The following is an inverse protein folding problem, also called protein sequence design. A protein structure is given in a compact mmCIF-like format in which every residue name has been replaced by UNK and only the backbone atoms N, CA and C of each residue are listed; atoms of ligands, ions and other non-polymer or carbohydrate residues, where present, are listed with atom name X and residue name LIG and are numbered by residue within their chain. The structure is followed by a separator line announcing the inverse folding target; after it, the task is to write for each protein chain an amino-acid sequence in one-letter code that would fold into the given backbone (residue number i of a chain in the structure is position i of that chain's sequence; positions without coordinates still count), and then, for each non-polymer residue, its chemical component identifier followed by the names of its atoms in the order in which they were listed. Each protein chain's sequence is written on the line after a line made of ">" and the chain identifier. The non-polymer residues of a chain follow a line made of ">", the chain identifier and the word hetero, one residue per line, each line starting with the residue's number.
data_IF_398390938395
#
_entry.id   IF_398390938395
#
_cell.length_a   1.000
_cell.length_b   1.000
_cell.length_c   1.000
_cell.angle_alpha   90.00
_cell.angle_beta   90.00
_cell.angle_gamma   90.00
#
_symmetry.space_group_name_H-M   'P 1'
#
loop_
_entity.id
_entity.type
_entity.pdbx_description
1 polymer ?
#
# COMPACT_ATOMS: atom_id res chain seq x y z
N UNK A 1 -26.23 -25.63 1.60
CA UNK A 1 -25.37 -24.55 1.19
C UNK A 1 -25.09 -23.53 2.57
N UNK A 2 -24.01 -23.24 3.15
CA UNK A 2 -23.61 -22.51 3.87
C UNK A 2 -24.14 -20.79 3.56
N UNK A 3 -24.63 -19.96 4.28
CA UNK A 3 -24.96 -18.64 3.64
C UNK A 3 -24.16 -17.85 5.18
N UNK A 4 -23.38 -17.04 4.53
CA UNK A 4 -22.29 -15.60 5.14
C UNK A 4 -22.91 -14.45 4.84
N UNK A 5 -23.42 -13.23 6.03
CA UNK A 5 -23.51 -12.58 5.75
C UNK A 5 -22.43 -11.10 5.01
N UNK A 6 -21.06 -11.59 5.17
CA UNK A 6 -19.88 -10.85 4.39
C UNK A 6 -19.16 -11.88 4.21
N UNK A 7 -18.71 -11.79 2.93
CA UNK A 7 -17.30 -12.31 2.41
C UNK A 7 -16.48 -11.67 1.72
N UNK A 8 -15.07 -11.66 2.78
CA UNK A 8 -13.67 -10.74 2.31
C UNK A 8 -12.84 -11.78 1.22
N UNK A 9 -12.00 -11.13 0.56
CA UNK A 9 -11.47 -12.42 -0.17
C UNK A 9 -9.62 -11.26 -0.12
N UNK A 10 -8.77 -12.25 0.35
CA UNK A 10 -7.51 -11.92 0.55
C UNK A 10 -7.08 -11.33 1.84
N UNK A 11 -6.46 -11.85 2.70
CA UNK A 11 -5.63 -11.79 3.96
C UNK A 11 -4.86 -10.64 4.16
N UNK A 12 -4.68 -9.94 3.04
CA UNK A 12 -3.88 -8.59 3.11
C UNK A 12 -4.35 -7.68 3.99
N UNK A 13 -3.33 -6.57 4.68
CA UNK A 13 -3.98 -5.69 5.61
C UNK A 13 -4.81 -4.99 5.04
N UNK A 14 -5.65 -4.87 4.01
CA UNK A 14 -6.66 -3.84 3.63
C UNK A 14 -7.75 -5.19 3.69
N UNK A 15 -7.81 -6.20 3.18
CA UNK A 15 -9.07 -7.08 3.45
C UNK A 15 -8.94 -7.62 4.83
N UNK A 16 -7.81 -7.23 5.56
CA UNK A 16 -8.14 -7.13 7.71
C UNK A 16 -8.61 -6.15 8.07
N UNK A 17 -8.16 -5.12 7.65
CA UNK A 17 -8.98 -3.93 7.69
C UNK A 17 -10.38 -3.89 7.11
N UNK A 18 -10.64 -4.10 6.06
CA UNK A 18 -12.37 -4.17 6.07
C UNK A 18 -13.32 -4.91 6.29
N UNK A 19 -12.77 -6.36 6.41
CA UNK A 19 -13.15 -8.14 7.25
C UNK A 19 -13.57 -7.60 9.10
N UNK A 20 -12.37 -6.89 9.61
CA UNK A 20 -12.59 -5.88 10.54
C UNK A 20 -13.93 -5.40 10.34
N UNK A 21 -13.94 -4.33 9.86
CA UNK A 21 -15.04 -3.10 9.89
C UNK A 21 -16.19 -3.35 9.60
N UNK A 22 -16.32 -4.62 8.72
CA UNK A 22 -17.89 -5.78 8.71
C UNK A 22 -18.09 -6.48 10.05
N UNK A 23 -17.17 -6.95 10.73
CA UNK A 23 -17.57 -7.48 11.47
C UNK A 23 -17.96 -6.49 12.81
N UNK A 24 -16.88 -5.60 12.97
CA UNK A 24 -17.86 -4.37 14.35
C UNK A 24 -18.64 -3.90 13.90
N UNK A 25 -19.17 -3.47 12.43
CA UNK A 25 -20.65 -3.38 12.35
C UNK A 25 -22.34 -4.36 12.67
N UNK A 26 -21.35 -5.70 13.15
CA UNK A 26 -22.60 -6.76 13.58
C UNK A 26 -22.51 -7.81 12.21
N UNK A 27 -21.96 -7.48 11.29
CA UNK A 27 -22.09 -8.33 10.13
C UNK A 27 -21.44 -9.78 10.22
N UNK A 28 -21.89 -10.84 10.25
CA UNK A 28 -21.58 -12.61 10.15
C UNK A 28 -20.50 -12.15 9.05
N UNK A 29 -18.69 -12.33 9.28
CA UNK A 29 -17.94 -12.36 8.40
C UNK A 29 -16.83 -13.07 8.01
N UNK A 30 -16.71 -13.25 7.36
CA UNK A 30 -15.81 -14.93 6.62
C UNK A 30 -14.53 -14.14 5.80
N UNK A 31 -13.46 -13.97 5.98
CA UNK A 31 -12.22 -13.84 5.23
C UNK A 31 -11.28 -15.23 4.84
N UNK A 32 -11.28 -15.05 3.09
CA UNK A 32 -10.95 -15.90 2.45
C UNK A 32 -9.30 -15.84 2.44
N UNK A 33 -8.53 -16.70 2.87
CA UNK A 33 -6.86 -16.68 1.82
C UNK A 33 -6.47 -17.94 1.22
N UNK A 34 -5.95 -17.48 0.22
CA UNK A 34 -5.46 -18.71 -0.59
C UNK A 34 -4.28 -19.54 0.16
N UNK A 35 -3.47 -18.55 0.57
CA UNK A 35 -2.05 -18.85 1.38
C UNK A 35 -2.63 -19.44 2.91
N UNK A 36 -0.85 -20.11 3.73
CA UNK A 36 -1.36 -20.43 4.68
C UNK A 36 -1.37 -19.27 6.02
N UNK A 37 -0.92 -18.24 5.50
CA UNK A 37 -0.34 -16.86 6.42
C UNK A 37 -1.25 -15.79 6.02
N UNK A 38 -1.40 -14.88 6.78
CA UNK A 38 -1.90 -13.37 6.40
C UNK A 38 -0.68 -12.57 5.78
N UNK A 39 -1.04 -11.57 5.02
CA UNK A 39 -0.05 -10.45 4.68
C UNK A 39 1.00 -10.89 3.81
N UNK A 40 1.08 -12.23 2.82
CA UNK A 40 2.18 -13.37 2.46
C UNK A 40 2.48 -12.70 1.31
N UNK A 41 2.27 -11.56 0.61
CA UNK A 41 2.66 -10.68 -0.79
C UNK A 41 2.70 -8.98 -0.45
N UNK A 42 2.04 -8.35 -1.24
CA UNK A 42 2.18 -6.97 -0.96
C UNK A 42 2.17 -6.16 0.36
N UNK A 43 1.52 -6.72 1.31
CA UNK A 43 1.26 -5.96 2.79
C UNK A 43 2.53 -6.33 3.35
N UNK A 44 3.54 -7.50 3.32
CA UNK A 44 4.69 -7.62 3.52
C UNK A 44 5.62 -7.02 2.85
N UNK A 45 5.95 -6.50 2.25
CA UNK A 45 7.02 -6.50 1.01
C UNK A 45 6.54 -4.32 0.36
N UNK A 46 7.29 -3.99 1.29
CA UNK A 46 6.94 -2.44 1.37
C UNK A 46 7.47 -2.18 2.03
N UNK A 47 7.93 -0.63 2.14
CA UNK A 47 8.57 0.49 3.05
C UNK A 47 8.06 0.56 4.22
N UNK A 48 7.02 -0.38 5.06
CA UNK A 48 6.55 0.45 5.96
C UNK A 48 6.15 1.55 6.77
N UNK A 49 5.93 2.45 5.51
CA UNK A 49 6.08 3.86 5.39
C UNK A 49 4.70 4.54 5.71
N UNK A 50 4.59 5.16 6.85
CA UNK A 50 2.74 5.86 6.88
C UNK A 50 3.04 6.85 6.74
N UNK A 51 2.32 7.15 5.32
CA UNK A 51 2.76 8.21 4.33
C UNK A 51 2.36 9.64 4.50
N UNK A 52 2.48 10.87 4.58
CA UNK A 52 1.74 12.06 5.12
C UNK A 52 0.40 12.48 4.08
N UNK A 53 0.55 11.88 2.41
CA UNK A 53 -0.38 12.14 2.02
C UNK A 53 -0.22 13.54 0.36
N UNK A 54 1.54 13.55 0.43
CA UNK A 54 1.96 14.64 -0.65
C UNK A 54 1.62 15.02 -1.82
N UNK A 55 1.98 13.32 -2.41
CA UNK A 55 2.19 13.38 -3.47
C UNK A 55 1.05 13.32 -4.50
N UNK A 56 -0.51 12.73 -3.82
CA UNK A 56 -0.95 12.30 -4.82
C UNK A 56 -1.91 14.13 -5.16
N UNK A 57 -2.92 13.31 -6.45
CA UNK A 57 -3.55 14.76 -7.12
C UNK A 57 -4.73 15.12 -6.19
N UNK A 58 -4.95 16.37 -5.92
CA UNK A 58 -6.05 17.04 -4.88
C UNK A 58 -7.42 16.51 -5.58
N UNK A 59 -8.18 15.71 -4.28
CA UNK A 59 -9.32 15.31 -4.80
C UNK A 59 -9.29 13.38 -4.48
N UNK A 60 -8.50 13.26 -5.03
CA UNK A 60 -7.65 11.64 -5.82
C UNK A 60 -8.33 10.76 -4.30
N UNK A 61 -8.91 9.49 -4.42
CA UNK A 61 -8.99 8.41 -3.60
C UNK A 61 -7.78 8.55 -2.75
N UNK A 62 -7.00 8.57 -3.73
CA UNK A 62 -5.68 8.24 -2.43
C UNK A 62 -5.22 9.24 -1.97
N UNK A 63 -5.39 10.65 -1.86
CA UNK A 63 -4.95 11.56 -1.25
C UNK A 63 -6.08 11.95 0.02
N UNK A 64 -7.25 11.56 -0.51
CA UNK A 64 -8.46 11.67 0.89
C UNK A 64 -7.95 10.51 1.73
N UNK A 65 -7.94 9.00 1.08
CA UNK A 65 -7.79 8.20 2.36
C UNK A 65 -6.15 7.75 2.68
N UNK A 66 -5.61 8.52 2.30
CA UNK A 66 -4.27 8.88 2.42
C UNK A 66 -4.28 9.50 3.61
N UNK A 67 -4.90 10.78 3.93
CA UNK A 67 -4.50 11.83 5.02
C UNK A 67 -5.73 11.11 5.90
N UNK A 68 -6.89 10.78 5.86
CA UNK A 68 -7.82 10.05 6.62
C UNK A 68 -7.08 8.60 7.45
N UNK A 69 -6.69 8.08 6.67
CA UNK A 69 -6.00 6.49 6.63
C UNK A 69 -4.57 6.64 8.08
N UNK A 70 -3.93 7.48 7.42
CA UNK A 70 -2.83 8.29 8.28
C UNK A 70 -3.42 8.74 9.79
N UNK A 71 -4.13 9.37 10.01
CA UNK A 71 -4.84 9.83 11.50
C UNK A 71 -5.54 8.94 11.90
N UNK A 72 -6.12 7.38 11.20
CA UNK A 72 -6.82 6.20 11.57
C UNK A 72 -5.20 5.42 12.61
N UNK A 73 -4.67 5.39 11.48
CA UNK A 73 -3.60 4.53 11.33
C UNK A 73 -2.45 4.95 12.81
N UNK A 74 -2.38 5.96 13.25
CA UNK A 74 -1.68 6.28 14.26
C UNK A 74 -2.38 6.30 15.34
N UNK A 75 -3.83 6.90 15.52
CA UNK A 75 -4.86 6.40 16.67
C UNK A 75 -4.61 5.06 16.69
N UNK A 76 -4.94 3.96 15.99
CA UNK A 76 -4.73 2.80 16.06
C UNK A 76 -3.58 1.81 17.15
N UNK A 77 -2.69 2.41 15.97
CA UNK A 77 -1.34 1.94 16.54
C UNK A 77 -0.99 2.42 18.32
N UNK A 78 -1.37 3.97 18.39
CA UNK A 78 -1.24 4.36 20.01
C UNK A 78 -2.48 3.12 20.84
N UNK A 79 -3.54 3.19 20.47
CA UNK A 79 -4.60 2.48 21.43
C UNK A 79 -4.33 1.38 21.68
N UNK A 80 -3.70 0.00 20.51
CA UNK A 80 -3.24 -1.27 20.40
C UNK A 80 -1.44 -1.41 20.79
N UNK A 81 -1.06 -0.47 21.29
CA UNK A 81 0.64 -0.12 21.41
C UNK A 81 1.44 -1.15 20.16
N UNK A 82 0.77 -0.69 19.42
CA UNK A 82 1.70 -1.15 17.91
C UNK A 82 3.10 -0.36 18.00
N UNK A 83 4.21 -1.08 17.33
CA UNK A 83 5.20 -0.89 17.26
C UNK A 83 5.04 0.37 16.02
N UNK A 84 5.50 1.52 16.43
CA UNK A 84 5.58 2.52 15.04
C UNK A 84 6.38 3.71 16.08
N UNK A 85 6.91 4.61 14.75
CA UNK A 85 7.32 6.01 14.62
C UNK A 85 7.06 7.30 14.15
N UNK A 86 6.65 8.13 14.54
CA UNK A 86 7.12 9.43 13.58
C UNK A 86 8.09 9.73 13.56
N UNK A 87 9.02 9.21 12.31
CA UNK A 87 9.98 9.28 12.03
C UNK A 87 10.74 10.78 11.45
N UNK A 88 9.66 11.18 10.69
CA UNK A 88 9.69 12.50 9.87
C UNK A 88 10.15 12.57 8.94
N UNK A 89 9.73 12.69 7.48
CA UNK A 89 10.57 12.46 5.98
C UNK A 89 11.33 13.94 5.68
N UNK A 90 12.28 14.00 5.09
CA UNK A 90 12.57 15.26 4.24
C UNK A 90 13.07 14.90 3.04
N UNK A 91 12.33 15.58 1.89
CA UNK A 91 12.37 15.45 0.44
C UNK A 91 13.10 16.25 0.04
N UNK A 92 14.32 15.79 -0.01
CA UNK A 92 15.42 16.95 -0.85
C UNK A 92 15.67 17.13 -2.02
N UNK A 93 16.49 18.73 -2.36
CA UNK A 93 17.23 18.88 -3.56
C UNK A 93 18.22 18.66 -3.55
N UNK A 94 18.65 18.27 -4.32
CA UNK A 94 20.18 17.90 -4.35
C UNK A 94 20.95 18.73 -5.87
N UNK A 95 19.92 19.66 -6.17
CA UNK A 95 20.65 20.72 -7.37
C UNK A 95 20.06 22.00 -6.75
N UNK A 96 20.14 23.34 -7.64
CA UNK A 96 19.42 24.10 -7.16
C UNK A 96 18.29 24.23 -8.21
N UNK A 97 18.48 23.40 -9.30
CA UNK A 97 17.14 23.79 -10.23
C UNK A 97 15.80 22.91 -9.83
N UNK A 98 16.19 22.13 -8.87
CA UNK A 98 15.04 21.23 -8.13
C UNK A 98 14.33 21.58 -6.87
N UNK A 99 14.66 22.80 -6.64
CA UNK A 99 14.09 23.58 -5.66
C UNK A 99 12.74 24.20 -5.59
N UNK A 100 12.42 24.50 -6.79
CA UNK A 100 11.13 24.73 -7.34
C UNK A 100 10.16 23.65 -7.12
N UNK A 101 10.61 22.24 -7.23
CA UNK A 101 9.51 21.39 -6.90
C UNK A 101 9.28 20.98 -5.91
N UNK A 102 10.46 21.53 -4.57
CA UNK A 102 10.05 21.78 -3.22
C UNK A 102 8.68 22.12 -2.95
N UNK A 103 8.68 23.29 -3.38
CA UNK A 103 7.85 24.80 -3.45
C UNK A 103 6.88 23.80 -4.13
N UNK A 104 6.43 23.55 -4.96
CA UNK A 104 4.93 22.95 -5.51
C UNK A 104 4.66 21.44 -4.45
N UNK A 105 5.48 20.38 -4.10
CA UNK A 105 5.40 19.82 -3.38
C UNK A 105 4.74 20.28 -2.06
N UNK A 106 5.34 21.75 -1.51
CA UNK A 106 4.70 21.99 -0.39
C UNK A 106 3.12 22.31 -0.79
N UNK A 107 2.54 23.42 -1.76
CA UNK A 107 1.83 23.33 -2.43
C UNK A 107 0.84 22.70 -2.34
N UNK A 108 1.25 21.50 -3.59
CA UNK A 108 0.04 20.48 -3.24
C UNK A 108 -0.06 19.76 -1.91
N UNK A 109 0.64 19.13 -1.24
CA UNK A 109 0.82 19.09 -0.27
C UNK A 109 -0.07 19.87 1.00
N UNK A 110 -0.63 21.15 0.97
CA UNK A 110 -1.37 21.63 1.84
C UNK A 110 -2.69 21.73 1.17
N UNK A 111 -3.05 21.70 -0.58
CA UNK A 111 -4.14 21.21 -0.64
C UNK A 111 -4.64 20.50 -0.39
N UNK A 112 -4.18 19.42 -0.09
CA UNK A 112 -4.53 17.98 -0.05
C UNK A 112 -4.98 17.76 2.00
N UNK A 113 -4.51 19.21 2.39
CA UNK A 113 -5.01 19.11 4.04
C UNK A 113 -3.21 18.93 4.94
N UNK A 114 -2.06 18.45 4.25
CA UNK A 114 -1.01 18.50 5.21
C UNK A 114 -0.09 19.92 5.49
N UNK A 115 -0.93 20.30 6.48
CA UNK A 115 -0.65 21.25 7.36
C UNK A 115 0.88 21.64 7.30
N UNK A 116 1.93 20.67 8.04
CA UNK A 116 2.63 20.61 8.98
C UNK A 116 3.81 20.39 7.80
N UNK A 117 3.96 20.73 6.78
CA UNK A 117 4.92 20.84 5.87
C UNK A 117 5.82 22.30 6.09
N UNK A 118 7.63 21.72 5.89
CA UNK A 118 8.41 22.68 6.52
C UNK A 118 9.43 22.98 5.49
N UNK A 119 9.74 24.13 4.92
CA UNK A 119 10.55 24.22 3.63
C UNK A 119 12.14 24.19 5.09
N UNK A 120 13.19 24.32 4.65
CA UNK A 120 14.34 23.76 4.98
C UNK A 120 15.51 24.70 4.37
N UNK A 121 16.37 25.40 4.68
CA UNK A 121 17.29 25.70 3.82
C UNK A 121 18.30 24.64 4.37
N UNK A 122 19.80 24.70 3.09
CA UNK A 122 20.63 23.62 3.23
C UNK A 122 21.06 23.40 4.85
N UNK A 123 21.07 24.23 5.77
CA UNK A 123 22.11 24.26 6.91
C UNK A 123 20.57 23.80 8.09
N UNK A 124 19.74 24.23 7.66
CA UNK A 124 18.66 23.58 8.70
C UNK A 124 18.98 22.14 8.39
N UNK A 125 18.41 21.74 7.06
CA UNK A 125 18.02 20.28 6.75
C UNK A 125 19.80 19.74 7.44
N UNK A 126 20.63 20.05 7.38
CA UNK A 126 22.25 19.64 7.62
C UNK A 126 22.60 19.39 9.42
N UNK A 127 21.58 20.41 9.85
CA UNK A 127 21.78 20.67 11.76
C UNK A 127 20.68 19.21 11.88
N UNK A 128 19.82 18.80 11.08
CA UNK A 128 19.32 17.76 11.52
C UNK A 128 19.50 16.56 10.91
N UNK A 129 20.56 16.24 10.02
CA UNK A 129 20.83 15.75 9.05
C UNK A 129 22.52 15.64 8.64
N UNK A 130 23.33 15.54 9.70
CA UNK A 130 24.69 15.97 9.00
C UNK A 130 25.72 15.52 8.02
N UNK A 131 25.03 14.36 7.84
CA UNK A 131 26.17 13.75 6.58
C UNK A 131 24.97 13.84 4.99
N UNK A 132 23.50 14.58 5.65
CA UNK A 132 22.36 14.85 3.64
C UNK A 132 23.37 16.15 3.30
N UNK A 133 23.53 15.39 1.66
CA UNK A 133 23.86 16.49 0.72
C UNK A 133 22.84 16.79 0.09
N UNK A 134 22.34 18.22 0.61
CA UNK A 134 21.05 19.13 -0.82
C UNK A 134 21.45 20.48 -0.43
N UNK A 135 20.49 21.16 -1.48
CA UNK A 135 20.49 22.56 -1.19
C UNK A 135 19.67 23.14 -0.80
N UNK A 136 18.57 22.40 -0.79
CA UNK A 136 17.03 23.07 -0.02
C UNK A 136 16.39 21.49 0.77
N UNK A 137 15.57 21.33 1.55
CA UNK A 137 14.91 20.67 2.06
C UNK A 137 13.40 20.93 2.28
N UNK A 138 12.39 19.91 2.09
CA UNK A 138 10.94 20.02 2.76
C UNK A 138 10.48 19.01 3.68
N UNK A 139 10.42 19.27 5.04
CA UNK A 139 10.11 18.06 6.19
C UNK A 139 8.91 18.27 5.95
N UNK A 140 8.44 16.70 6.15
CA UNK A 140 6.95 16.19 6.65
C UNK A 140 7.16 15.31 7.84
N UNK A 141 6.71 16.19 8.94
CA UNK A 141 6.91 15.47 10.40
C UNK A 141 6.04 14.85 10.58
N UNK A 142 4.68 14.23 9.73
CA UNK A 142 4.07 13.70 9.99
C UNK A 142 3.74 12.13 9.40
N UNK A 143 4.78 12.26 8.77
CA UNK A 143 5.41 10.85 7.88
C UNK A 143 6.30 10.09 8.94
N UNK A 144 5.34 8.84 8.94
CA UNK A 144 6.64 8.03 9.71
C UNK A 144 6.37 6.60 9.39
N UNK A 145 6.82 5.31 10.02
CA UNK A 145 7.03 4.16 10.05
C UNK A 145 5.89 3.28 11.14
N UNK A 146 5.77 1.87 10.40
CA UNK A 146 5.23 0.96 11.18
C UNK A 146 5.68 -0.32 11.04
N UNK A 147 5.53 -1.50 11.97
CA UNK A 147 5.34 -2.60 12.08
C UNK A 147 4.40 -3.31 11.36
N UNK A 148 4.52 -3.17 10.12
CA UNK A 148 3.23 -4.02 9.01
C UNK A 148 2.77 -5.13 9.90
N UNK A 149 3.50 -5.93 10.24
CA UNK A 149 3.38 -7.14 10.30
C UNK A 149 2.84 -7.33 11.67
N UNK A 150 2.90 -6.05 12.90
CA UNK A 150 2.21 -6.63 13.97
C UNK A 150 1.04 -5.60 13.76
N UNK A 151 0.60 -4.65 12.69
CA UNK A 151 -0.32 -4.51 12.35
C UNK A 151 -1.30 -4.82 11.60
N UNK A 152 -1.15 -6.00 11.24
CA UNK A 152 -1.79 -7.05 10.48
C UNK A 152 -2.51 -8.05 11.44
N UNK A 153 -1.41 -8.67 12.35
CA UNK A 153 -1.56 -9.62 13.50
C UNK A 153 -3.14 -8.68 14.49
N UNK A 154 -2.59 -7.67 14.59
CA UNK A 154 -3.66 -6.45 15.38
C UNK A 154 -5.21 -7.16 14.72
N UNK A 155 -5.27 -6.32 13.46
CA UNK A 155 -6.21 -6.44 12.80
C UNK A 155 -7.33 -7.16 12.28
N UNK A 156 -6.45 -9.07 12.64
CA UNK A 156 -6.71 -10.14 12.41
C UNK A 156 -7.28 -10.19 13.94
N UNK A 157 -6.69 -10.05 15.14
CA UNK A 157 -7.00 -10.08 16.62
C UNK A 157 -8.09 -9.35 16.69
N UNK A 158 -8.37 -8.05 16.07
CA UNK A 158 -9.54 -7.46 16.33
C UNK A 158 -11.23 -7.68 15.87
N UNK A 159 -10.81 -8.47 14.34
CA UNK A 159 -11.55 -9.37 13.45
C UNK A 159 -12.50 -10.22 14.05
N UNK A 160 -11.44 -10.77 14.96
CA UNK A 160 -11.47 -12.46 15.27
C UNK A 160 -12.51 -12.26 16.63
N UNK A 161 -11.99 -11.17 17.62
CA UNK A 161 -12.61 -10.86 18.38
C UNK A 161 -14.29 -10.10 18.46
N UNK A 162 -13.96 -9.89 17.40
CA UNK A 162 -15.30 -9.25 16.71
C UNK A 162 -16.37 -10.21 16.40
N UNK A 163 -16.11 -11.46 16.16
CA UNK A 163 -16.86 -12.79 16.06
C UNK A 163 -16.74 -13.49 14.60
N UNK A 164 -15.54 -12.69 14.10
CA UNK A 164 -15.31 -13.04 12.90
C UNK A 164 -14.40 -14.32 12.21
N UNK A 165 -14.26 -15.17 11.19
CA UNK A 165 -13.47 -16.20 10.84
C UNK A 165 -12.73 -16.09 9.90
N UNK A 166 -11.36 -16.07 9.94
CA UNK A 166 -10.26 -16.34 8.69
C UNK A 166 -10.07 -17.95 8.29
N UNK A 167 -10.59 -18.23 7.02
CA UNK A 167 -10.40 -19.79 6.38
C UNK A 167 -8.58 -18.97 5.19
N UNK A 168 -7.82 -19.81 6.22
CA UNK A 168 -6.77 -20.54 4.74
C UNK A 168 -6.42 -21.54 4.30
N UNK A 169 -5.65 -21.42 2.86
CA UNK A 169 -6.04 -22.58 2.38
C UNK A 169 -6.97 -22.56 1.07
N UNK A 170 -7.95 -21.42 1.29
CA UNK A 170 -9.35 -21.49 0.82
C UNK A 170 -8.96 -20.25 -0.54
N UNK A 171 -9.23 -20.69 -1.53
CA UNK A 171 -8.59 -20.12 -3.23
C UNK A 171 -10.36 -19.65 -3.47
N UNK A 172 -10.85 -18.41 -3.47
CA UNK A 172 -11.90 -18.30 -4.37
C UNK A 172 -11.73 -18.57 -5.78
N UNK A 173 -12.06 -19.59 -6.62
CA UNK A 173 -11.70 -19.59 -8.20
C UNK A 173 -12.22 -18.88 -8.82
N UNK A 174 -13.72 -18.85 -8.39
CA UNK A 174 -14.71 -17.99 -9.22
C UNK A 174 -16.25 -17.90 -8.79
N UNK A 175 -17.67 -17.75 -9.22
CA UNK A 175 -18.80 -17.25 -8.63
C UNK A 175 -19.39 -17.37 -9.54
N UNK A 176 -20.70 -17.23 -8.99
CA UNK A 176 -21.99 -16.82 -9.59
C UNK A 176 -22.63 -15.69 -8.93
N UNK A 177 -23.07 -14.46 -9.61
CA UNK A 177 -23.64 -13.31 -8.74
C UNK A 177 -25.10 -13.00 -9.55
N UNK A 178 -25.96 -13.31 -8.10
CA UNK A 178 -27.17 -13.10 -8.80
C UNK A 178 -28.02 -12.08 -7.89
N UNK A 179 -29.13 -11.28 -8.16
CA UNK A 179 -30.01 -10.97 -7.62
C UNK A 179 -30.33 -10.99 -5.62
N UNK A 180 -30.10 -11.89 -5.21
CA UNK A 180 -30.52 -12.49 -4.08
C UNK A 180 -29.28 -13.23 -3.08
N UNK A 181 -27.94 -13.14 -3.73
CA UNK A 181 -26.86 -13.00 -3.37
C UNK A 181 -25.43 -13.73 -4.56
N UNK A 182 -24.02 -14.32 -4.15
CA UNK A 182 -23.23 -14.33 -4.68
C UNK A 182 -22.72 -15.68 -4.26
N UNK A 183 -23.05 -16.37 -4.73
CA UNK A 183 -22.54 -18.03 -4.68
C UNK A 183 -21.10 -18.14 -5.27
N UNK A 184 -19.76 -18.25 -4.59
CA UNK A 184 -18.45 -18.58 -4.34
C UNK A 184 -18.00 -20.08 -4.45
N UNK A 185 -16.99 -20.48 -5.96
CA UNK A 185 -16.51 -21.83 -5.81
C UNK A 185 -15.25 -21.38 -5.25
N UNK A 186 -14.76 -22.34 -4.19
CA UNK A 186 -13.65 -22.49 -2.70
C UNK A 186 -12.92 -23.16 -3.30
N UNK A 187 -11.46 -23.78 -3.69
CA UNK A 187 -10.95 -24.46 -3.85
C UNK A 187 -9.89 -24.52 -2.67
N UNK A 188 -9.46 -25.84 -2.44
CA UNK A 188 -8.95 -25.91 -0.95
C UNK A 188 -8.48 -27.39 -0.80
N UNK A 189 -8.22 -27.68 0.47
CA UNK A 189 -8.41 -29.22 0.84
C UNK A 189 -9.52 -30.32 0.65
N UNK A 190 -10.94 -28.75 0.83
CA UNK A 190 -12.37 -29.66 0.77
C UNK A 190 -12.63 -28.67 -0.08
N UNK A 191 -12.86 -28.56 -1.33
CA UNK A 191 -13.86 -28.08 -2.17
C UNK A 191 -15.02 -27.92 -1.79
N UNK A 192 -15.61 -26.42 -1.65
CA UNK A 192 -16.62 -26.06 -1.38
C UNK A 192 -17.28 -25.22 -2.16
N UNK A 193 -18.98 -24.57 -1.91
CA UNK A 193 -19.57 -23.53 -2.28
C UNK A 193 -20.22 -23.09 -1.72
N UNK A 194 -20.14 -21.75 -1.16
CA UNK A 194 -20.67 -20.97 -0.02
C UNK A 194 -21.12 -19.63 -1.00
N UNK A 195 -22.60 -19.11 0.10
CA UNK A 195 -23.42 -18.32 -0.61
C UNK A 195 -22.61 -17.22 0.31
N UNK A 196 -23.04 -16.11 -0.05
CA UNK A 196 -23.20 -14.58 0.47
C UNK A 196 -24.23 -13.62 -0.32
N UNK A 197 -24.39 -12.50 1.00
CA UNK A 197 -25.46 -11.65 0.47
C UNK A 197 -24.26 -10.47 -0.32
N UNK A 198 -22.85 -10.50 0.83
CA UNK A 198 -22.20 -9.34 0.20
C UNK A 198 -20.58 -10.06 0.23
N UNK A 199 -19.95 -9.51 -0.87
CA UNK A 199 -18.61 -9.85 -1.08
C UNK A 199 -17.27 -8.50 -1.80
N UNK A 200 -16.60 -8.66 -0.97
CA UNK A 200 -15.44 -7.51 -1.06
C UNK A 200 -14.00 -8.28 -1.68
N UNK A 201 -14.23 -7.78 -3.14
CA UNK A 201 -12.86 -8.39 -3.45
C UNK A 201 -11.42 -7.65 -3.42
N UNK A 202 -10.20 -7.83 -2.13
CA UNK A 202 -9.55 -7.59 -1.15
C UNK A 202 -8.02 -8.36 -1.68
N UNK A 203 -8.29 -9.51 -3.35
CA UNK A 203 -7.10 -10.01 -3.60
C UNK A 203 -5.79 -9.33 -4.31
N UNK A 204 -5.60 -8.18 -4.24
CA UNK A 204 -4.46 -7.18 -4.63
C UNK A 204 -4.00 -7.40 -5.47
N UNK A 205 -2.79 -8.26 -6.23
CA UNK A 205 -2.33 -9.01 -7.35
C UNK A 205 -3.27 -9.67 -8.08
N UNK A 206 -4.74 -10.41 -7.78
CA UNK A 206 -5.15 -11.26 -8.20
C UNK A 206 -6.42 -11.27 -8.41
N UNK A 207 -6.97 -9.46 -7.97
CA UNK A 207 -8.49 -8.74 -8.14
C UNK A 207 -8.75 -8.56 -9.30
N UNK A 208 -7.80 -8.77 -10.22
CA UNK A 208 -8.95 -8.23 -11.77
C UNK A 208 -9.41 -9.58 -12.25
N UNK A 209 -8.53 -11.06 -11.75
CA UNK A 209 -8.36 -12.46 -11.92
C UNK A 209 -9.99 -13.13 -11.60
N UNK A 210 -9.95 -12.77 -10.12
CA UNK A 210 -10.97 -12.85 -9.49
C UNK A 210 -12.38 -12.00 -9.86
N UNK A 211 -12.34 -10.95 -10.35
CA UNK A 211 -13.06 -10.31 -10.89
C UNK A 211 -13.93 -10.72 -12.40
N UNK A 212 -12.63 -11.09 -13.19
CA UNK A 212 -12.88 -11.77 -14.42
C UNK A 212 -13.70 -13.09 -14.33
N UNK A 213 -13.60 -14.35 -12.75
CA UNK A 213 -14.13 -15.43 -12.84
C UNK A 213 -15.27 -15.18 -12.25
N UNK A 214 -15.93 -13.90 -11.45
CA UNK A 214 -17.21 -13.26 -11.05
C UNK A 214 -18.09 -13.63 -12.74
N UNK A 215 -18.80 -14.53 -12.54
CA UNK A 215 -20.00 -14.48 -13.70
C UNK A 215 -21.68 -13.79 -12.87
N UNK A 216 -22.76 -13.66 -13.62
CA UNK A 216 -24.25 -13.11 -13.09
C UNK A 216 -24.91 -12.09 -14.08
N UNK A 217 -26.34 -11.81 -13.44
CA UNK A 217 -26.73 -10.74 -14.05
C UNK A 217 -27.39 -10.49 -13.21
N UNK A 218 -27.80 -8.79 -12.94
CA UNK A 218 -27.80 -8.15 -14.09
C UNK A 218 -25.90 -7.77 -13.93
N UNK A 219 -25.07 -8.48 -14.68
CA UNK A 219 -23.76 -7.32 -15.63
C UNK A 219 -23.98 -6.19 -16.27
N UNK A 220 -23.77 -5.01 -16.40
CA UNK A 220 -23.50 -3.91 -17.07
C UNK A 220 -23.02 -4.51 -18.76
N UNK A 221 -23.74 -4.16 -19.36
CA UNK A 221 -22.96 -4.29 -20.70
C UNK A 221 -22.00 -3.94 -21.04
N UNK A 222 -20.66 -4.43 -21.47
CA UNK A 222 -19.53 -3.83 -21.89
C UNK A 222 -18.29 -3.52 -20.47
N UNK A 223 -18.91 -4.01 -19.13
CA UNK A 223 -18.14 -3.62 -18.07
C UNK A 223 -16.95 -4.68 -18.13
N UNK A 224 -15.90 -4.68 -17.92
CA UNK A 224 -14.77 -5.28 -17.57
C UNK A 224 -13.72 -5.42 -16.48
N UNK A 225 -12.93 -6.09 -15.95
CA UNK A 225 -11.78 -5.66 -14.61
C UNK A 225 -10.75 -4.71 -15.80
N UNK A 226 -10.27 -3.85 -15.08
CA UNK A 226 -9.29 -2.47 -15.90
C UNK A 226 -8.00 -3.67 -15.34
N UNK A 227 -7.16 -3.24 -16.40
CA UNK A 227 -5.86 -3.99 -16.91
C UNK A 227 -5.13 -4.06 -15.56
N UNK A 228 -4.51 -4.73 -15.60
CA UNK A 228 -3.05 -4.74 -13.95
C UNK A 228 -2.00 -4.98 -15.45
N UNK A 229 -1.17 -3.79 -14.62
CA UNK A 229 0.39 -4.22 -14.70
C UNK A 229 1.60 -4.30 -13.74
N UNK A 230 2.06 -5.33 -13.42
CA UNK A 230 2.79 -5.87 -12.62
C UNK A 230 4.53 -4.90 -12.11
N UNK A 231 4.41 -3.63 -11.28
CA UNK A 231 5.63 -2.91 -10.79
C UNK A 231 6.30 -3.27 -10.18
N UNK A 232 7.30 -4.38 -9.77
CA UNK A 232 8.21 -4.65 -9.03
C UNK A 232 8.67 -3.39 -8.97
N UNK A 233 9.25 -3.52 -7.35
CA UNK A 233 10.48 -2.88 -6.85
C UNK A 233 11.59 -3.79 -5.82
N UNK A 234 12.58 -3.08 -6.13
CA UNK A 234 13.78 -3.84 -5.67
C UNK A 234 14.55 -3.14 -4.30
N UNK A 235 14.67 -3.52 -3.47
CA UNK A 235 15.37 -2.96 -1.95
C UNK A 235 16.50 -3.35 -1.69
N UNK A 236 17.35 -2.81 -1.84
CA UNK A 236 18.71 -3.15 -0.68
C UNK A 236 18.53 -2.81 0.49
N UNK A 237 19.24 -3.41 1.54
CA UNK A 237 19.53 -3.00 2.75
C UNK A 237 20.92 -2.79 2.58
N UNK A 238 21.72 -1.76 4.22
CA UNK A 238 23.21 -1.13 4.33
C UNK A 238 23.52 -2.46 4.85
N UNK A 239 24.72 -2.93 5.00
CA UNK A 239 25.57 -3.72 5.80
C UNK A 239 25.88 -3.21 7.42
N UNK A 240 25.22 -1.93 7.47
CA UNK A 240 26.25 -0.95 8.51
C UNK A 240 24.79 -0.18 8.73
N UNK A 241 24.73 0.65 9.98
CA UNK A 241 23.93 1.27 10.35
C UNK A 241 23.76 2.86 9.39
N UNK A 242 22.93 3.13 9.16
CA UNK A 242 23.02 4.81 8.18
C UNK A 242 22.83 5.97 9.23
N UNK A 243 23.37 6.67 8.53
CA UNK A 243 23.75 8.03 9.40
C UNK A 243 22.58 8.91 9.46
N UNK A 244 21.20 8.39 9.84
CA UNK A 244 20.30 8.80 9.35
C UNK A 244 19.00 8.55 10.07
N UNK A 245 18.37 9.33 10.64
CA UNK A 245 17.26 9.65 11.96
C UNK A 245 15.94 9.44 11.00
N UNK A 246 15.73 10.42 10.06
CA UNK A 246 14.88 10.61 8.77
C UNK A 246 14.63 10.03 7.67
N UNK A 247 13.47 9.63 7.16
CA UNK A 247 13.35 9.07 5.80
C UNK A 247 14.05 10.24 4.86
N UNK A 248 14.67 9.61 3.77
CA UNK A 248 15.28 10.76 2.83
C UNK A 248 14.96 10.48 1.49
N UNK A 249 14.01 11.40 1.37
CA UNK A 249 13.08 11.10 -0.40
C UNK A 249 13.77 12.06 -1.36
N UNK A 250 14.75 11.78 -2.28
CA UNK A 250 14.95 12.82 -3.32
C UNK A 250 13.44 13.43 -4.05
N UNK A 251 13.60 14.41 -4.34
CA UNK A 251 12.45 15.47 -5.45
C UNK A 251 12.38 13.99 -6.18
N UNK A 252 11.09 13.51 -7.03
CA UNK A 252 10.44 12.91 -8.06
C UNK A 252 11.52 13.61 -9.56
N UNK A 253 11.87 12.68 -10.00
CA UNK A 253 12.69 12.96 -11.08
C UNK A 253 12.13 12.26 -12.39
N UNK A 254 11.90 13.35 -13.91
CA UNK A 254 11.94 12.13 -14.88
C UNK A 254 11.89 10.71 -15.13
N UNK A 255 11.53 9.92 -15.05
CA UNK A 255 11.54 8.50 -14.88
C UNK A 255 11.11 7.81 -13.88
N UNK A 256 10.88 8.30 -12.38
CA UNK A 256 11.13 7.47 -10.93
C UNK A 256 11.00 8.58 -10.09
N UNK A 257 10.52 8.04 -8.81
CA UNK A 257 10.39 8.91 -7.31
C UNK A 257 11.96 8.90 -7.08
N UNK A 258 13.18 8.68 -7.71
CA UNK A 258 14.42 8.26 -7.24
C UNK A 258 13.97 7.02 -6.05
N UNK A 259 15.58 6.95 -5.48
CA UNK A 259 16.00 5.68 -4.49
C UNK A 259 15.60 6.62 -3.44
N UNK A 260 14.57 5.92 -3.04
CA UNK A 260 14.15 6.60 -0.94
C UNK A 260 15.05 5.85 -0.52
N UNK A 261 15.75 6.55 0.82
CA UNK A 261 16.03 5.91 2.61
C UNK A 261 14.86 5.91 3.16
N UNK A 262 14.92 4.57 3.58
CA UNK A 262 13.87 4.15 4.63
C UNK A 262 14.27 4.19 5.40
N UNK A 263 13.87 3.74 6.42
CA UNK A 263 14.50 3.32 8.16
C UNK A 263 13.57 2.26 8.72
N UNK A 264 13.90 0.91 9.12
CA UNK A 264 12.73 0.32 10.20
C UNK A 264 13.02 0.65 11.40
N UNK A 265 12.56 0.23 12.46
CA UNK A 265 12.46 0.69 13.93
C UNK A 265 13.32 0.22 14.88
N UNK A 266 13.99 -0.55 14.01
CA UNK A 266 15.42 -1.00 14.53
C UNK A 266 16.45 -0.12 14.14
N UNK A 267 16.14 1.38 12.82
CA UNK A 267 17.06 2.20 12.31
C UNK A 267 17.65 1.36 11.37
N UNK A 268 17.95 0.68 11.44
CA UNK A 268 18.54 -0.43 9.31
C UNK A 268 18.08 0.68 8.73
N UNK A 269 18.62 0.74 7.22
CA UNK A 269 18.52 1.46 6.14
C UNK A 269 17.78 0.29 5.15
N UNK A 270 16.96 0.77 4.56
CA UNK A 270 16.36 0.32 3.00
C UNK A 270 16.75 1.41 1.97
N UNK A 271 17.36 0.84 1.12
CA UNK A 271 17.09 1.85 -0.15
C UNK A 271 15.91 0.95 -1.28
N UNK A 272 15.24 2.00 -1.86
CA UNK A 272 14.41 1.56 -3.04
C UNK A 272 13.10 2.39 -2.58
N UNK A 273 11.99 1.40 -3.10
CA UNK A 273 11.85 1.00 -4.27
C UNK A 273 12.30 1.29 -5.60
N UNK A 274 13.29 0.97 -6.57
CA UNK A 274 13.08 1.36 -8.08
C UNK A 274 11.64 0.88 -8.62
N UNK A 275 11.14 0.92 -10.15
CA UNK A 275 10.42 0.17 -10.99
C UNK A 275 11.38 -0.71 -11.74
N UNK A 276 10.97 -1.86 -11.75
CA UNK A 276 10.74 -2.94 -12.57
C UNK A 276 9.85 -3.42 -13.33
N UNK A 277 9.27 -3.55 -14.54
CA UNK A 277 8.46 -3.87 -15.12
C UNK A 277 8.61 -5.60 -15.33
N UNK A 278 7.22 -6.43 -14.92
CA UNK A 278 7.34 -7.76 -15.40
C UNK A 278 5.96 -8.22 -15.19
N UNK A 279 6.20 -9.40 -16.18
CA UNK A 279 4.76 -10.02 -16.81
C UNK A 279 4.35 -11.31 -15.70
N UNK A 280 5.15 -11.26 -14.91
CA UNK A 280 5.27 -12.90 -13.62
C UNK A 280 5.40 -12.31 -11.69
N UNK A 281 4.58 -12.60 -11.38
CA UNK A 281 5.33 -12.47 -10.27
C UNK A 281 6.63 -13.25 -9.61
N UNK A 282 7.83 -12.44 -9.76
CA UNK A 282 9.20 -13.24 -9.55
C UNK A 282 9.77 -11.84 -8.76
N UNK A 283 9.66 -12.62 -7.00
CA UNK A 283 10.41 -11.68 -6.13
C UNK A 283 12.00 -11.79 -5.78
N UNK A 284 12.79 -12.69 -6.52
CA UNK A 284 14.64 -12.78 -6.04
C UNK A 284 14.90 -11.23 -6.69
N UNK A 285 16.06 -10.74 -5.85
CA UNK A 285 16.37 -8.92 -6.28
C UNK A 285 17.79 -9.93 -7.03
N UNK A 286 17.51 -9.00 -8.13
CA UNK A 286 18.79 -9.04 -9.00
C UNK A 286 20.06 -8.12 -8.83
N UNK A 287 20.73 -8.57 -8.11
CA UNK A 287 22.55 -7.90 -7.42
C UNK A 287 22.83 -6.79 -8.82
N UNK A 288 23.15 -6.90 -9.67
CA UNK A 288 23.15 -5.73 -10.79
C UNK A 288 22.95 -5.13 -10.72
N UNK A 289 21.25 -4.73 -10.19
CA UNK A 289 20.55 -3.08 -10.39
C UNK A 289 21.23 -2.48 -9.12
N UNK A 290 21.91 -2.84 -8.32
CA UNK A 290 22.74 -2.34 -6.78
C UNK A 290 23.60 -1.01 -7.57
N UNK A 291 23.98 -1.15 -8.48
CA UNK A 291 24.98 -0.28 -9.30
C UNK A 291 24.04 1.37 -9.55
N UNK A 292 22.92 0.91 -10.01
CA UNK A 292 22.51 2.50 -10.27
C UNK A 292 21.83 3.36 -8.84
N UNK A 293 21.41 1.87 -8.13
CA UNK A 293 20.77 2.52 -6.77
C UNK A 293 22.38 3.37 -5.90
N UNK A 294 23.97 2.71 -6.26
CA UNK A 294 24.92 3.81 -5.90
C UNK A 294 24.85 5.53 -6.10
N UNK A 295 24.51 5.66 -7.92
CA UNK A 295 24.22 6.54 -8.10
C UNK A 295 23.48 7.42 -7.43
N UNK A 296 22.19 7.06 -7.20
CA UNK A 296 21.13 7.91 -7.06
C UNK A 296 21.24 8.29 -5.61
N UNK A 297 21.73 7.13 -4.67
CA UNK A 297 21.90 7.39 -3.52
C UNK A 297 22.95 8.60 -2.65
N UNK A 298 24.29 8.57 -3.91
CA UNK A 298 25.43 9.43 -3.37
C UNK A 298 25.17 10.90 -3.55
N UNK A 299 23.96 11.10 -4.55
CA UNK A 299 23.80 12.42 -4.66
C UNK A 299 23.21 12.96 -3.40
N UNK A 300 22.64 12.44 -2.50
CA UNK A 300 21.97 12.76 -1.00
C UNK A 300 23.12 12.84 0.18
N UNK A 301 23.84 11.47 -0.26
CA UNK A 301 24.63 10.89 0.40
C UNK A 301 26.15 10.30 0.08
N UNK A 302 27.12 11.45 -0.32
CA UNK A 302 28.35 11.13 -0.74
C UNK A 302 29.17 10.39 -0.39
N UNK A 303 28.94 10.15 1.16
CA UNK A 303 29.72 8.82 2.11
C UNK A 303 28.94 7.66 1.89
N UNK A 304 28.14 7.10 1.26
CA UNK A 304 28.12 5.71 0.84
C UNK A 304 29.22 5.05 0.23
N UNK A 305 29.74 4.14 1.05
CA UNK A 305 30.94 3.48 0.71
C UNK A 305 30.58 2.33 -0.43
N UNK A 306 31.25 1.78 -1.10
CA UNK A 306 31.49 0.65 -2.60
C UNK A 306 31.52 -0.25 -1.64
N UNK A 307 30.29 -1.53 -2.19
CA UNK A 307 30.02 -2.39 -1.81
C UNK A 307 29.16 -2.79 -0.60
N UNK A 308 28.48 -1.63 0.19
CA UNK A 308 27.86 -1.56 1.27
C UNK A 308 26.40 -1.98 1.11
N UNK A 309 25.61 -2.13 -0.09
CA UNK A 309 24.62 -2.28 -0.71
C UNK A 309 24.30 -3.86 -1.15
N UNK A 310 23.49 -4.41 -0.22
CA UNK A 310 22.76 -5.93 -0.21
C UNK A 310 21.57 -6.01 -1.05
N UNK A 311 21.38 -7.13 -1.71
CA UNK A 311 19.85 -7.30 -2.18
C UNK A 311 19.17 -7.23 -0.80
N UNK A 312 18.20 -7.32 -0.75
CA UNK A 312 17.19 -7.55 0.29
C UNK A 312 16.19 -8.46 -0.29
N UNK A 313 14.46 -7.47 -0.63
CA UNK A 313 14.14 -8.38 -1.00
C UNK A 313 13.02 -7.38 -2.49
N UNK A 314 12.00 -7.69 -2.62
CA UNK A 314 11.25 -7.09 -3.60
C UNK A 314 9.57 -6.72 -3.45
N UNK A 315 9.02 -5.95 -3.61
CA UNK A 315 7.65 -6.02 -3.92
C UNK A 315 6.84 -5.63 -5.30
N UNK A 316 5.68 -6.25 -5.45
CA UNK A 316 4.60 -5.84 -6.96
C UNK A 316 3.58 -5.42 -6.61
N UNK A 317 4.02 -3.94 -6.94
CA UNK A 317 2.22 -3.46 -6.99
C UNK A 317 1.34 -3.49 -7.72
N UNK A 318 0.15 -3.75 -7.73
CA UNK A 318 -0.61 -4.09 -8.93
C UNK A 318 -0.85 -2.14 -9.49
N UNK A 319 -0.62 -2.14 -10.24
CA UNK A 319 -1.00 -0.89 -11.18
C UNK A 319 -1.87 -1.32 -12.46
N UNK A 320 -2.75 0.06 -12.54
CA UNK A 320 -3.82 0.22 -13.42
C UNK A 320 -3.21 0.75 -14.45
N UNK A 321 -2.19 1.67 -14.67
CA UNK A 321 -1.33 2.45 -15.45
C UNK A 321 -0.22 1.18 -15.77
N UNK A 322 0.08 1.41 -17.20
CA UNK A 322 1.32 0.37 -17.70
C UNK A 322 2.61 1.54 -18.01
N UNK A 323 3.69 1.37 -18.90
CA UNK A 323 4.90 2.26 -18.83
C UNK A 323 4.67 3.23 -19.20
N UNK A 324 4.97 4.43 -18.65
CA UNK A 324 4.75 5.62 -19.34
C UNK A 324 3.72 5.89 -19.50
N UNK A 325 2.73 5.40 -18.74
CA UNK A 325 1.34 5.94 -18.74
C UNK A 325 1.27 7.06 -17.07
N UNK A 326 0.56 8.08 -17.25
CA UNK A 326 0.25 8.49 -15.75
C UNK A 326 -0.40 7.78 -14.79
N UNK A 327 0.16 7.89 -14.00
CA UNK A 327 -0.33 7.19 -12.46
C UNK A 327 -2.11 7.19 -12.64
N UNK A 328 -2.72 5.92 -12.43
CA UNK A 328 -4.09 6.08 -12.18
C UNK A 328 -4.60 6.19 -10.53
N UNK A 329 -5.77 7.09 -10.41
CA UNK A 329 -5.50 6.27 -8.97
C UNK A 329 -6.07 4.93 -8.41
N UNK A 330 -6.44 4.89 -7.06
CA UNK A 330 -7.51 3.35 -6.39
C UNK A 330 -8.90 3.72 -7.40
N UNK A 331 -9.36 2.25 -7.82
CA UNK A 331 -10.44 2.44 -8.41
C UNK A 331 -11.28 1.45 -7.43
N UNK A 332 -12.01 1.68 -7.09
CA UNK A 332 -13.18 0.89 -6.15
C UNK A 332 -14.49 0.85 -6.28
N UNK A 333 -14.51 -0.07 -7.05
CA UNK A 333 -16.17 -0.17 -7.99
C UNK A 333 -17.16 -1.23 -7.24
N UNK A 334 -17.94 -0.64 -7.41
CA UNK A 334 -19.76 -1.59 -6.49
C UNK A 334 -20.95 -1.47 -7.33
N UNK A 335 -21.76 -1.73 -7.15
CA UNK A 335 -22.92 -2.21 -7.93
C UNK A 335 -23.41 -1.09 -9.23
N UNK A 336 -23.09 0.58 -8.88
CA UNK A 336 -23.02 1.11 -9.56
C UNK A 336 -22.39 0.94 -11.19
N UNK A 337 -21.23 0.21 -11.09
CA UNK A 337 -20.15 0.40 -12.12
C UNK A 337 -20.42 -0.99 -12.64
N UNK A 338 -20.57 -2.26 -11.96
CA UNK A 338 -20.67 -3.34 -12.97
C UNK A 338 -22.00 -4.01 -12.83
N UNK A 339 -23.18 -3.28 -11.90
CA UNK A 339 -24.82 -3.52 -11.63
C UNK A 339 -24.68 -4.89 -11.02
N UNK A 340 -23.58 -5.44 -10.38
CA UNK A 340 -23.93 -7.06 -9.34
C UNK A 340 -24.57 -6.59 -8.31
N UNK A 341 -25.22 -6.71 -7.58
CA UNK A 341 -25.38 -6.15 -6.33
C UNK A 341 -24.61 -7.42 -5.02
N UNK A 342 -24.46 -6.36 -4.36
CA UNK A 342 -23.60 -6.44 -2.98
C UNK A 342 -22.17 -7.01 -3.73
N UNK A 343 -21.78 -6.77 -4.36
CA UNK A 343 -20.03 -7.07 -5.04
C UNK A 343 -19.53 -5.66 -5.31
N UNK A 344 -18.25 -5.71 -4.23
CA UNK A 344 -17.42 -4.61 -4.27
C UNK A 344 -16.17 -5.16 -4.68
N UNK A 345 -15.51 -4.14 -5.45
CA UNK A 345 -13.87 -4.71 -6.14
C UNK A 345 -12.90 -3.50 -5.56
N UNK A 346 -11.45 -3.78 -5.05
CA UNK A 346 -10.95 -3.07 -5.03
C UNK A 346 -9.67 -3.40 -5.83
N UNK A 347 -9.43 -2.46 -6.90
CA UNK A 347 -8.43 -2.36 -8.00
C UNK A 347 -7.57 -1.06 -7.55
N UNK A 348 -5.61 -1.92 -8.37
CA UNK A 348 -5.15 -0.87 -8.07
C UNK A 348 -4.47 -0.42 -6.64
N UNK A 349 -4.68 -0.94 -5.45
CA UNK A 349 -4.33 -0.82 -4.20
C UNK A 349 -3.25 -0.89 -4.26
N UNK A 350 -2.23 0.02 -4.43
CA UNK A 350 -0.79 -0.02 -4.21
C UNK A 350 -0.34 1.02 -3.48
N UNK A 351 0.66 1.79 -2.97
CA UNK A 351 0.80 2.76 -2.15
C UNK A 351 0.06 3.89 -2.95
N UNK A 352 -0.87 4.67 -1.57
CA UNK A 352 -0.42 4.58 0.03
C UNK A 352 -0.94 3.71 0.79
N UNK A 353 -1.42 2.16 -0.06
CA UNK A 353 -2.63 1.38 0.47
C UNK A 353 -2.46 0.78 2.08
N UNK A 354 -1.09 0.67 2.82
CA UNK A 354 -0.99 0.43 4.14
C UNK A 354 -1.20 1.34 5.03
N UNK A 355 -1.20 2.53 4.52
CA UNK A 355 -1.60 4.28 5.51
C UNK A 355 -3.13 4.52 4.75
N UNK A 356 -3.76 3.86 4.08
CA UNK A 356 -4.67 4.16 3.71
C UNK A 356 -5.97 3.07 4.08
N UNK A 357 -5.44 1.82 4.84
CA UNK A 357 -5.80 0.73 4.56
C UNK A 357 -7.46 0.64 5.85
N UNK A 358 -6.96 1.31 6.74
CA UNK A 358 -8.37 1.21 7.84
C UNK A 358 -9.37 2.47 7.04
N UNK A 359 -8.97 3.81 6.21
CA UNK A 359 -9.70 4.63 5.91
C UNK A 359 -10.37 4.38 4.23
N UNK A 360 -9.91 3.16 3.82
CA UNK A 360 -10.65 1.97 2.91
C UNK A 360 -11.63 1.51 3.73
N UNK A 361 -11.32 0.60 4.86
CA UNK A 361 -12.53 -0.45 5.37
C UNK A 361 -13.19 0.79 5.70
N UNK A 362 -13.30 1.65 6.21
CA UNK A 362 -14.36 2.91 6.82
C UNK A 362 -15.06 3.43 5.31
N UNK A 363 -14.66 3.27 4.14
CA UNK A 363 -15.39 3.32 2.88
C UNK A 363 -15.80 2.48 2.11
N UNK A 364 -15.67 1.52 2.28
CA UNK A 364 -16.53 0.11 2.38
C UNK A 364 -17.37 -0.36 3.02
N UNK A 365 -17.31 0.07 4.12
CA UNK A 365 -18.23 0.01 5.36
C UNK A 365 -19.48 1.33 5.28
N UNK A 366 -18.89 2.10 4.65
CA UNK A 366 -20.18 3.26 4.95
C UNK A 366 -21.15 3.32 3.55
N UNK A 367 -20.36 2.66 2.02
CA UNK A 367 -20.56 2.26 0.58
C UNK A 367 -21.00 0.96 0.55
N UNK A 368 -21.88 0.42 0.73
CA UNK A 368 -22.09 -0.79 0.15
C UNK A 368 -22.69 -2.06 -0.53
#
# INVERSE_FOLDING_TARGET
>A
MEEIDCIVVGAGVVGLAVARQMALQGRETLLLERETAIGTATSSRNSEVIHAGIYHPQGSLKARLCLRGRELLYAYCAERALPHRRSGKLIVATAADQEAELLALQAAGRANGVGDLQLLTQAQAQALEPQLACTAALLSPSTGIVDSHALMLSLRGDFEAAGGMVAFGAQVTGGQCAADGITLDVAGEEPMRIRTRRLVNCAGLQAQELAAALTGTPLRSGWAPPPLHLAKGNYFSLARRAPFSHLIYPVPEPGGLGVHLTLDLAGQARFGPDVEWVDQLHYPVDAARGEGFYASIRRYWPGLPDGALQPAYAGIRPKLSGPGEPARDFLVQGEADHGLPGLTHLFGIESPGLTASLALAEWVGQNP
#
